data_IF_364279530720
#
_entry.id   IF_364279530720
#
_cell.length_a   1.000
_cell.length_b   1.000
_cell.length_c   1.000
_cell.angle_alpha   90.00
_cell.angle_beta   90.00
_cell.angle_gamma   90.00
#
_symmetry.space_group_name_H-M   'P 1'
#
loop_
_entity.id
_entity.type
_entity.pdbx_description
1 polymer ?
#
# COMPACT_ATOMS: atom_id res chain seq x y z
N UNK A 1 -10.43 7.39 32.98
CA UNK A 1 -9.58 7.86 32.22
C UNK A 1 -8.68 6.82 31.42
N UNK A 2 -8.12 6.41 32.15
CA UNK A 2 -6.87 5.31 31.93
C UNK A 2 -7.15 4.06 31.43
N UNK A 3 -8.82 3.18 31.63
CA UNK A 3 -9.14 2.58 31.09
C UNK A 3 -10.08 2.73 29.93
N UNK A 4 -10.50 4.04 29.21
CA UNK A 4 -10.89 4.10 28.29
C UNK A 4 -9.53 4.56 26.85
N UNK A 5 -8.53 4.93 27.59
CA UNK A 5 -7.12 4.92 26.70
C UNK A 5 -7.10 3.80 26.86
N UNK A 6 -6.97 2.69 27.13
CA UNK A 6 -6.22 1.66 26.73
C UNK A 6 -7.34 0.58 26.08
N UNK A 7 -8.68 0.79 26.63
CA UNK A 7 -9.36 0.49 25.38
C UNK A 7 -9.91 0.75 23.75
N UNK A 8 -9.37 1.87 23.92
CA UNK A 8 -9.07 2.67 22.46
C UNK A 8 -7.76 2.12 21.92
N UNK A 9 -6.59 2.23 22.49
CA UNK A 9 -5.38 1.53 22.03
C UNK A 9 -5.81 0.07 21.74
N UNK A 10 -6.90 -0.56 22.73
CA UNK A 10 -6.94 -2.07 21.80
C UNK A 10 -7.91 -2.28 20.91
N UNK A 11 -8.51 -1.39 20.55
CA UNK A 11 -9.56 -0.95 19.61
C UNK A 11 -8.42 -0.79 17.80
N UNK A 12 -7.81 0.34 18.54
CA UNK A 12 -7.10 0.38 17.10
C UNK A 12 -5.95 -0.45 16.97
N UNK A 13 -5.41 -1.26 17.80
CA UNK A 13 -4.75 -2.04 17.44
C UNK A 13 -5.42 -3.81 16.76
N UNK A 14 -6.67 -3.90 17.04
CA UNK A 14 -7.74 -4.79 16.53
C UNK A 14 -7.72 -4.00 14.78
N UNK A 15 -8.11 -3.19 14.66
CA UNK A 15 -8.65 -3.22 13.37
C UNK A 15 -7.48 -3.05 12.60
N UNK A 16 -6.26 -2.56 13.11
CA UNK A 16 -4.97 -2.55 12.26
C UNK A 16 -4.54 -4.00 11.88
N UNK A 17 -4.98 -5.40 13.03
CA UNK A 17 -4.83 -6.89 12.83
C UNK A 17 -6.03 -7.10 11.25
N UNK A 18 -7.52 -6.97 11.44
CA UNK A 18 -7.75 -6.58 10.52
C UNK A 18 -7.52 -6.13 9.47
N UNK A 19 -6.91 -5.39 9.39
CA UNK A 19 -6.63 -4.63 8.18
C UNK A 19 -5.77 -5.31 7.49
N UNK A 20 -4.45 -5.94 8.16
CA UNK A 20 -3.34 -6.68 7.86
C UNK A 20 -4.04 -8.15 7.06
N UNK A 21 -5.18 -8.60 7.42
CA UNK A 21 -5.55 -9.75 7.29
C UNK A 21 -6.28 -9.91 6.06
N UNK A 22 -6.79 -8.27 5.78
CA UNK A 22 -7.64 -7.73 4.36
C UNK A 22 -6.46 -7.90 3.68
N UNK A 23 -5.85 -7.54 3.50
CA UNK A 23 -4.51 -7.02 2.93
C UNK A 23 -4.24 -8.51 2.09
N UNK A 24 -3.65 -8.90 3.58
CA UNK A 24 -2.51 -10.32 2.79
C UNK A 24 -3.56 -11.16 2.42
N UNK A 25 -4.66 -11.16 2.23
CA UNK A 25 -6.22 -12.07 1.38
C UNK A 25 -6.37 -11.23 0.02
N UNK A 26 -6.28 -10.08 0.22
CA UNK A 26 -5.92 -9.34 -1.18
C UNK A 26 -4.76 -9.45 -2.46
N UNK A 27 -3.49 -9.71 -1.43
CA UNK A 27 -1.97 -9.74 -1.82
C UNK A 27 -1.88 -11.52 -2.71
N UNK A 28 -3.03 -12.50 -1.44
CA UNK A 28 -3.14 -13.83 -2.62
C UNK A 28 -3.86 -13.65 -3.70
N UNK A 29 -4.56 -12.73 -4.10
CA UNK A 29 -5.06 -12.86 -5.13
C UNK A 29 -5.43 -11.73 -6.00
N UNK A 30 -4.14 -11.28 -6.54
CA UNK A 30 -3.69 -10.13 -7.14
C UNK A 30 -2.53 -10.70 -7.96
N UNK A 31 -2.55 -10.56 -9.37
CA UNK A 31 -2.02 -10.77 -10.53
C UNK A 31 -1.27 -9.74 -10.62
N UNK A 32 -1.95 -8.65 -10.41
CA UNK A 32 -1.00 -6.96 -10.66
C UNK A 32 -0.93 -5.89 -9.82
N UNK A 33 0.87 -5.63 -9.24
CA UNK A 33 1.73 -4.73 -9.11
C UNK A 33 0.70 -3.93 -8.96
N UNK A 34 0.22 -3.30 -9.95
CA UNK A 34 -0.59 -1.61 -9.40
C UNK A 34 -2.02 -1.80 -8.74
N UNK A 35 -2.87 -3.02 -8.82
CA UNK A 35 -3.62 -3.24 -8.13
C UNK A 35 -3.55 -3.49 -6.33
N UNK A 36 -2.14 -3.70 -6.23
CA UNK A 36 -1.82 -4.13 -5.26
C UNK A 36 -1.28 -2.71 -4.31
N UNK A 37 -0.81 -1.82 -5.03
CA UNK A 37 -0.48 -0.81 -5.06
C UNK A 37 -1.84 0.23 -4.36
N UNK A 38 -2.87 0.07 -5.45
CA UNK A 38 -4.19 1.13 -4.54
C UNK A 38 -4.76 0.52 -3.89
N UNK A 39 -4.69 -1.47 -3.46
CA UNK A 39 -5.22 -1.76 -2.50
C UNK A 39 -4.32 -1.48 -1.04
N UNK A 40 -2.99 -1.51 -1.10
CA UNK A 40 -2.00 -0.44 0.25
C UNK A 40 -2.76 0.58 0.77
N UNK A 41 -2.59 1.79 -0.49
CA UNK A 41 -2.86 2.99 -0.21
C UNK A 41 -4.59 3.25 0.42
N UNK A 42 -5.62 2.39 0.25
CA UNK A 42 -7.00 2.10 0.36
C UNK A 42 -7.11 1.72 2.36
N UNK A 43 -6.28 1.12 2.33
CA UNK A 43 -6.03 0.28 3.78
C UNK A 43 -5.20 1.21 4.89
N UNK A 44 -4.10 2.59 4.13
CA UNK A 44 -3.72 3.53 4.97
C UNK A 44 -4.74 4.86 5.35
N UNK A 45 -5.62 4.76 3.58
CA UNK A 45 -6.92 5.99 4.46
C UNK A 45 -7.77 5.79 5.37
N UNK A 46 -8.00 4.02 5.12
CA UNK A 46 -9.57 4.12 6.14
C UNK A 46 -8.45 3.82 7.52
N UNK A 47 -7.14 3.31 7.56
CA UNK A 47 -6.31 3.41 9.04
C UNK A 47 -6.68 5.00 9.70
N UNK A 48 -6.32 5.64 8.51
CA UNK A 48 -6.26 7.44 8.76
C UNK A 48 -7.33 7.91 9.32
N UNK A 49 -8.95 7.76 8.17
CA UNK A 49 -10.54 8.28 8.77
C UNK A 49 -10.88 7.37 10.23
N UNK A 50 -9.85 5.87 10.64
CA UNK A 50 -10.76 5.91 11.46
C UNK A 50 -9.89 6.36 12.97
N UNK A 51 -9.06 6.26 12.75
CA UNK A 51 -7.63 6.99 13.58
C UNK A 51 -8.82 8.43 13.90
N UNK A 52 -9.07 9.39 12.70
CA UNK A 52 -9.72 10.59 12.71
C UNK A 52 -10.74 10.65 13.69
N UNK A 53 -11.85 9.92 13.50
CA UNK A 53 -13.19 9.22 14.27
C UNK A 53 -12.95 9.45 15.53
N UNK A 54 -12.14 8.27 15.27
CA UNK A 54 -12.23 8.14 17.17
C UNK A 54 -11.31 9.37 17.95
N UNK A 55 -10.44 9.88 17.29
CA UNK A 55 -10.18 11.52 18.00
C UNK A 55 -10.86 12.46 18.10
N UNK A 56 -12.01 12.44 17.66
CA UNK A 56 -13.27 12.92 17.42
C UNK A 56 -14.02 12.56 18.48
N UNK A 57 -14.45 11.68 18.45
CA UNK A 57 -15.23 10.45 19.42
C UNK A 57 -14.62 10.80 21.03
N UNK A 58 -13.58 10.17 21.08
CA UNK A 58 -12.93 9.97 22.74
C UNK A 58 -12.15 11.56 22.76
N UNK A 59 -12.29 12.89 21.91
CA UNK A 59 -10.98 13.76 22.85
C UNK A 59 -9.69 13.11 22.68
N UNK A 60 -9.05 12.01 22.08
CA UNK A 60 -8.10 11.72 21.87
C UNK A 60 -6.98 12.46 21.41
N UNK A 61 -6.53 13.53 21.70
CA UNK A 61 -5.41 14.38 20.78
C UNK A 61 -3.78 13.22 20.45
N UNK A 62 -4.02 12.41 20.73
CA UNK A 62 -3.08 11.13 20.27
C UNK A 62 -3.51 10.27 19.30
N UNK A 63 -4.21 10.30 18.81
CA UNK A 63 -5.37 9.97 17.40
C UNK A 63 -4.44 10.47 16.27
N UNK A 64 -5.11 12.05 16.73
CA UNK A 64 -4.52 13.09 15.80
C UNK A 64 -3.45 12.96 15.25
N UNK A 65 -2.11 12.58 16.36
CA UNK A 65 -0.68 12.38 15.64
C UNK A 65 -0.33 11.07 14.70
N UNK A 66 -1.24 10.11 15.46
CA UNK A 66 -1.21 8.71 14.69
C UNK A 66 -2.10 9.12 13.49
N UNK A 67 -2.82 9.55 12.99
CA UNK A 67 -3.01 9.82 11.77
C UNK A 67 -2.16 10.20 10.81
N UNK A 68 -1.22 11.53 11.39
CA UNK A 68 -0.52 11.82 10.94
C UNK A 68 0.74 10.96 10.37
N UNK A 69 0.93 10.23 11.20
CA UNK A 69 2.13 8.99 10.97
C UNK A 69 1.07 8.36 10.08
N UNK A 70 0.29 7.88 10.00
CA UNK A 70 -0.12 7.06 8.70
C UNK A 70 -0.13 7.24 7.39
N UNK A 71 -0.60 8.89 7.11
CA UNK A 71 -0.25 9.58 6.21
C UNK A 71 0.67 9.86 5.61
N UNK A 72 2.31 9.83 6.48
CA UNK A 72 3.76 9.84 6.29
C UNK A 72 3.70 8.96 5.86
N UNK A 73 3.71 8.15 6.35
CA UNK A 73 4.37 6.42 5.90
C UNK A 73 3.35 5.59 4.51
N UNK A 74 2.09 6.27 4.54
CA UNK A 74 1.57 5.97 3.10
C UNK A 74 1.94 6.52 1.97
N UNK A 75 2.35 7.89 1.93
CA UNK A 75 3.36 8.97 1.06
C UNK A 75 4.60 8.39 0.96
N UNK A 76 4.58 7.79 1.68
CA UNK A 76 6.76 7.15 1.79
C UNK A 76 5.99 5.66 1.19
N UNK A 77 5.60 4.94 1.10
CA UNK A 77 5.43 3.61 0.67
C UNK A 77 4.39 3.89 -0.87
N UNK A 78 4.14 4.81 -1.21
CA UNK A 78 3.55 4.52 -2.55
C UNK A 78 4.50 5.09 -3.63
N UNK A 79 5.56 5.65 -2.83
CA UNK A 79 6.35 6.74 -3.53
C UNK A 79 7.50 5.31 -4.03
N UNK A 80 7.84 4.38 -2.93
CA UNK A 80 8.97 3.32 -3.23
C UNK A 80 7.82 2.23 -4.23
N UNK A 81 6.45 2.45 -3.41
CA UNK A 81 5.88 1.18 -4.69
C UNK A 81 6.08 1.59 -5.73
N UNK A 82 5.63 2.82 -6.23
CA UNK A 82 5.65 3.59 -7.88
C UNK A 82 7.39 2.68 -8.48
N UNK A 83 8.01 3.92 -7.75
CA UNK A 83 9.38 3.81 -7.80
C UNK A 83 9.66 2.29 -8.33
N UNK A 84 9.23 1.55 -7.50
CA UNK A 84 9.49 -0.25 -7.71
C UNK A 84 9.08 -0.85 -9.47
N UNK A 85 7.61 -0.30 -9.12
CA UNK A 85 6.60 -0.62 -10.70
C UNK A 85 7.38 -0.63 -11.85
N UNK A 86 7.95 1.04 -11.86
CA UNK A 86 7.88 1.76 -13.03
C UNK A 86 9.68 0.77 -13.48
N UNK A 87 10.80 0.94 -12.45
CA UNK A 87 11.78 0.21 -12.64
C UNK A 87 11.50 -1.28 -13.07
N UNK A 88 10.77 -1.92 -12.62
CA UNK A 88 10.04 -3.56 -13.34
C UNK A 88 9.79 -3.38 -14.56
N UNK A 89 8.66 -2.36 -14.97
CA UNK A 89 8.23 -2.14 -16.01
C UNK A 89 9.08 -1.70 -17.37
N UNK A 90 10.49 -0.78 -16.87
CA UNK A 90 11.32 -0.69 -17.64
C UNK A 90 12.06 -1.82 -18.18
N UNK A 91 12.54 -2.48 -16.79
CA UNK A 91 13.30 -4.11 -17.23
C UNK A 91 12.47 -5.21 -18.04
N UNK A 92 11.41 -5.47 -17.57
CA UNK A 92 10.88 -6.28 -18.64
C UNK A 92 10.68 -5.62 -20.41
N UNK A 93 9.95 -4.16 -20.54
CA UNK A 93 10.43 -3.54 -21.60
C UNK A 93 12.17 -3.52 -22.43
N UNK A 94 12.65 -3.50 -21.93
CA UNK A 94 13.90 -3.70 -22.14
C UNK A 94 14.04 -5.27 -22.53
N UNK A 95 13.95 -5.93 -21.89
CA UNK A 95 13.69 -7.70 -22.27
C UNK A 95 13.49 -7.65 -23.20
N UNK A 96 12.05 -7.39 -23.75
CA UNK A 96 11.25 -7.79 -24.80
C UNK A 96 12.12 -7.01 -25.65
N UNK A 97 12.51 -5.98 -26.13
CA UNK A 97 12.96 -5.34 -26.93
C UNK A 97 14.38 -6.20 -27.59
N UNK A 98 14.87 -6.93 -26.42
CA UNK A 98 16.04 -7.26 -26.33
C UNK A 98 15.61 -8.70 -27.24
N UNK A 99 14.96 -9.00 -27.23
CA UNK A 99 13.99 -10.65 -27.97
C UNK A 99 13.55 -10.56 -29.22
N UNK A 100 13.59 -9.21 -29.43
CA UNK A 100 12.42 -8.78 -30.68
C UNK A 100 13.43 -8.75 -31.64
N UNK A 101 14.52 -7.58 -31.54
CA UNK A 101 15.93 -7.68 -32.57
C UNK A 101 16.56 -9.08 -33.31
N UNK A 102 16.65 -10.02 -32.88
CA UNK A 102 17.29 -11.41 -33.23
C UNK A 102 16.32 -12.17 -34.31
N UNK A 103 14.80 -11.57 -34.13
CA UNK A 103 14.18 -12.62 -35.18
C UNK A 103 13.70 -11.26 -36.12
N UNK A 104 13.58 -10.42 -36.12
CA UNK A 104 13.72 -9.59 -37.69
C UNK A 104 15.48 -9.49 -38.33
N UNK A 105 16.51 -9.64 -37.69
CA UNK A 105 17.39 -9.80 -38.24
C UNK A 105 17.64 -11.15 -39.28
N UNK A 106 16.30 -12.48 -38.98
CA UNK A 106 16.79 -13.49 -39.39
C UNK A 106 16.12 -13.51 -40.66
N UNK A 107 14.69 -12.55 -40.46
CA UNK A 107 13.82 -12.41 -41.58
C UNK A 107 13.93 -11.48 -42.57
N UNK A 108 15.25 -10.84 -42.52
CA UNK A 108 15.47 -9.82 -43.10
C UNK A 108 17.00 -10.38 -44.42
N UNK A 109 17.44 -11.12 -43.75
CA UNK A 109 18.27 -12.21 -44.04
C UNK A 109 17.89 -13.33 -44.83
N UNK A 110 16.49 -14.00 -45.25
CA UNK A 110 16.01 -14.86 -46.05
C UNK A 110 15.40 -14.44 -46.99
#
# INVERSE_FOLDING_TARGET
MLLLVTASLDLNFFYLIVIFLLVLIFLTKSTSLIFLLIVMETSWITLYLSSLVSAFLFDFSLNLSLGFFFLMFSAAEITVGLALFLTTLGIYGTLIHKLRRPIVTKRAAA
#
